data_IF_347768370506
#
_entry.id   IF_347768370506
#
_cell.length_a   1.000
_cell.length_b   1.000
_cell.length_c   1.000
_cell.angle_alpha   90.00
_cell.angle_beta   90.00
_cell.angle_gamma   90.00
#
_symmetry.space_group_name_H-M   'P 1'
#
loop_
_entity.id
_entity.type
_entity.pdbx_description
1 polymer ?
#
# COMPACT_ATOMS: atom_id res chain seq x y z
N UNK A 1 2.15 -34.49 6.76
CA UNK A 1 3.42 -33.39 7.51
C UNK A 1 3.13 -32.30 5.81
N UNK A 2 2.63 -31.28 5.95
CA UNK A 2 2.87 -30.08 4.88
C UNK A 2 4.02 -30.05 3.90
N UNK A 3 4.45 -30.05 2.42
CA UNK A 3 5.31 -29.65 1.86
C UNK A 3 6.00 -28.81 2.04
N UNK A 4 7.36 -28.10 2.18
CA UNK A 4 7.94 -27.07 2.30
C UNK A 4 7.33 -25.90 1.35
N UNK A 5 6.84 -26.62 0.25
CA UNK A 5 6.75 -25.44 -0.72
C UNK A 5 5.29 -24.41 -0.33
N UNK A 6 4.55 -25.63 -0.12
CA UNK A 6 2.72 -25.66 0.76
C UNK A 6 3.25 -24.68 2.15
N UNK A 7 4.07 -24.84 2.88
CA UNK A 7 4.12 -23.59 4.21
C UNK A 7 5.00 -21.93 3.61
N UNK A 8 5.40 -22.45 2.82
CA UNK A 8 5.92 -20.70 2.15
C UNK A 8 4.67 -20.06 1.25
N UNK A 9 3.93 -21.15 0.38
CA UNK A 9 2.78 -20.32 0.26
C UNK A 9 2.15 -19.87 1.21
N UNK A 10 1.18 -20.28 2.69
CA UNK A 10 0.26 -20.06 3.16
C UNK A 10 1.35 -19.05 3.56
N UNK A 11 2.79 -19.38 4.40
CA UNK A 11 3.38 -17.97 5.19
C UNK A 11 3.37 -16.83 4.01
N UNK A 12 3.73 -16.64 2.60
CA UNK A 12 3.64 -15.41 2.30
C UNK A 12 2.33 -14.83 1.78
N UNK A 13 1.34 -15.28 2.07
CA UNK A 13 -0.12 -15.26 1.92
C UNK A 13 -0.47 -14.46 2.84
N UNK A 14 -0.48 -15.15 4.11
CA UNK A 14 -0.11 -14.88 5.56
C UNK A 14 0.36 -13.15 5.81
N UNK A 15 1.27 -12.88 5.24
CA UNK A 15 2.20 -11.77 5.35
C UNK A 15 1.15 -10.82 4.62
N UNK A 16 1.28 -11.12 3.19
CA UNK A 16 0.51 -10.12 2.96
C UNK A 16 -0.74 -9.66 3.29
N UNK A 17 -1.76 -10.71 4.27
CA UNK A 17 -3.04 -10.51 4.51
C UNK A 17 -2.77 -9.38 5.39
N UNK A 18 -1.65 -9.67 6.88
CA UNK A 18 -1.18 -8.60 7.68
C UNK A 18 -0.78 -7.52 7.39
N UNK A 19 0.23 -7.26 6.17
CA UNK A 19 0.22 -5.98 5.85
C UNK A 19 -1.19 -5.15 5.20
N UNK A 20 -2.50 -6.10 4.93
CA UNK A 20 -3.45 -5.43 4.63
C UNK A 20 -3.95 -5.06 6.19
N UNK A 21 -4.17 -6.20 6.73
CA UNK A 21 -4.39 -5.31 8.79
C UNK A 21 -3.83 -4.04 9.26
N UNK A 22 -2.58 -3.81 8.39
CA UNK A 22 -2.01 -2.26 8.79
C UNK A 22 -2.52 -1.65 7.81
N UNK A 23 -2.90 -1.62 6.86
CA UNK A 23 -2.64 -0.99 5.55
C UNK A 23 -2.59 1.04 5.62
N UNK A 24 -3.36 1.04 7.18
CA UNK A 24 -3.18 2.20 7.72
C UNK A 24 -1.83 2.73 7.58
N UNK A 25 -0.70 1.92 8.79
CA UNK A 25 0.86 2.31 9.00
C UNK A 25 1.14 2.09 7.87
N UNK A 26 1.07 1.38 6.68
CA UNK A 26 1.90 1.91 4.89
C UNK A 26 0.99 3.07 4.61
N UNK A 27 -0.04 3.10 4.57
CA UNK A 27 0.04 4.80 3.94
C UNK A 27 0.36 5.93 4.65
N UNK A 28 0.70 5.51 5.82
CA UNK A 28 1.32 6.73 6.92
C UNK A 28 2.69 6.50 6.14
N UNK A 29 3.34 5.71 6.21
CA UNK A 29 4.75 5.76 5.57
C UNK A 29 4.97 6.44 4.52
N UNK A 30 3.97 5.93 3.68
CA UNK A 30 4.02 6.26 1.81
C UNK A 30 3.51 8.20 2.27
N UNK A 31 2.82 8.48 3.31
CA UNK A 31 2.47 9.97 3.37
C UNK A 31 3.49 10.75 3.97
N UNK A 32 4.52 9.95 4.39
CA UNK A 32 5.52 10.76 5.34
C UNK A 32 6.60 10.92 3.89
N UNK A 33 7.04 9.93 3.46
CA UNK A 33 7.41 10.37 1.68
C UNK A 33 7.31 11.27 1.04
N UNK A 34 6.08 11.04 0.97
CA UNK A 34 5.64 12.04 0.04
C UNK A 34 5.64 13.73 0.26
N UNK A 35 4.98 13.53 1.48
CA UNK A 35 4.99 14.90 2.02
C UNK A 35 6.43 15.60 2.47
N UNK A 36 7.71 14.52 2.53
CA UNK A 36 8.86 15.39 2.70
C UNK A 36 9.49 15.54 1.44
N UNK A 37 8.72 15.69 -0.08
CA UNK A 37 9.37 16.08 -0.67
C UNK A 37 8.04 17.04 -1.62
N UNK A 38 6.81 16.77 -0.86
CA UNK A 38 5.88 17.68 -2.04
C UNK A 38 4.76 18.13 -0.54
N UNK A 39 5.24 18.90 0.05
CA UNK A 39 4.17 19.21 1.33
C UNK A 39 3.18 19.69 1.48
N UNK A 40 2.64 20.00 0.30
CA UNK A 40 0.85 19.97 0.09
C UNK A 40 0.64 19.19 -0.41
N UNK A 41 0.84 18.06 -0.93
CA UNK A 41 0.34 16.90 -1.20
C UNK A 41 -1.09 16.33 -0.57
N UNK A 42 -2.04 16.12 -1.42
CA UNK A 42 -3.02 15.21 -0.82
C UNK A 42 -2.96 13.67 -0.53
N UNK A 43 -3.31 12.88 0.49
CA UNK A 43 -2.64 11.76 0.43
C UNK A 43 -4.06 10.97 0.62
N UNK A 44 -4.79 9.92 -0.30
CA UNK A 44 -6.05 9.56 0.10
C UNK A 44 -5.52 8.16 0.03
N UNK A 45 -6.56 6.94 0.84
CA UNK A 45 -6.49 5.78 0.54
C UNK A 45 -8.25 5.55 0.08
N UNK A 46 -7.81 4.82 -1.35
CA UNK A 46 -9.45 4.43 -1.40
C UNK A 46 -9.66 2.42 -2.29
N UNK A 47 -10.36 2.74 -3.00
CA UNK A 47 -10.59 0.80 -3.31
C UNK A 47 -10.86 -0.15 -2.46
N UNK A 48 -10.70 -1.14 -2.86
CA UNK A 48 -11.42 -2.14 -1.93
C UNK A 48 -11.04 -2.64 -0.50
N UNK A 49 -10.10 -1.89 -0.13
CA UNK A 49 -8.68 -1.93 1.26
C UNK A 49 -9.71 -1.19 2.64
N UNK A 50 -10.54 -0.04 1.97
CA UNK A 50 -11.02 0.83 2.61
C UNK A 50 -12.58 0.50 2.67
N UNK A 51 -13.42 -0.53 1.84
CA UNK A 51 -14.68 -0.99 2.16
C UNK A 51 -15.06 -2.23 2.96
N UNK A 52 -13.67 -2.97 3.80
CA UNK A 52 -13.76 -3.86 4.61
C UNK A 52 -14.14 -4.99 4.21
N UNK A 53 -14.05 -5.27 2.74
CA UNK A 53 -13.60 -6.42 2.53
C UNK A 53 -12.62 -7.09 1.29
N UNK A 54 -11.74 -6.75 1.99
CA UNK A 54 -10.17 -7.31 1.41
C UNK A 54 -9.90 -8.91 1.59
N UNK A 55 -9.33 -9.24 0.62
CA UNK A 55 -9.04 -10.67 1.15
C UNK A 55 -7.37 -10.76 0.79
N UNK A 56 -6.73 -11.85 1.41
CA UNK A 56 -5.15 -11.58 0.83
C UNK A 56 -4.69 -11.63 -0.10
N UNK A 57 -5.76 -11.17 -1.22
CA UNK A 57 -4.61 -10.91 -2.63
C UNK A 57 -5.57 -9.24 -2.74
N UNK A 58 -5.48 -8.99 -2.04
CA UNK A 58 -6.47 -7.71 -2.29
C UNK A 58 -4.64 -6.68 -2.20
N UNK A 59 -5.24 -5.21 -3.07
CA UNK A 59 -3.90 -4.34 -2.90
C UNK A 59 -4.36 -3.10 -2.01
N UNK A 60 -3.25 -2.39 -1.76
CA UNK A 60 -3.96 -0.51 -1.11
C UNK A 60 -3.65 0.13 -2.09
N UNK A 61 -4.62 0.65 -2.49
CA UNK A 61 -4.57 1.83 -3.50
C UNK A 61 -4.68 2.73 -2.67
N UNK A 62 -3.38 3.79 -3.22
CA UNK A 62 -3.48 5.28 -2.96
C UNK A 62 -3.20 5.96 -3.84
N UNK A 63 -4.18 7.23 -4.08
CA UNK A 63 -3.96 8.33 -4.83
C UNK A 63 -3.28 9.66 -3.93
N UNK A 64 -2.27 10.23 -4.49
CA UNK A 64 -1.40 11.18 -4.39
C UNK A 64 -2.09 12.38 -5.26
N UNK A 65 -2.81 13.28 -4.63
CA UNK A 65 -2.72 14.66 -5.40
C UNK A 65 -1.78 15.43 -5.24
N UNK A 66 -1.19 16.24 -6.08
CA UNK A 66 -0.50 17.41 -6.28
C UNK A 66 -0.85 19.03 -6.96
N UNK A 67 -0.66 19.75 -6.14
CA UNK A 67 -0.51 20.96 -6.95
C UNK A 67 -0.09 21.15 -8.00
N UNK A 68 1.26 20.91 -7.85
CA UNK A 68 2.02 20.94 -9.32
C UNK A 68 2.21 19.94 -10.19
N UNK A 69 2.90 19.96 -11.24
CA UNK A 69 2.57 18.49 -11.80
C UNK A 69 4.63 18.19 -11.34
N UNK A 70 4.91 16.73 -11.17
CA UNK A 70 6.30 16.64 -11.47
C UNK A 70 7.53 16.55 -11.98
N UNK A 71 8.34 16.97 -11.86
CA UNK A 71 9.36 16.66 -12.77
C UNK A 71 9.13 15.58 -13.79
N UNK A 72 9.62 15.64 -14.88
CA UNK A 72 9.92 14.20 -15.62
C UNK A 72 11.05 13.44 -15.11
N UNK A 73 11.86 14.17 -14.73
CA UNK A 73 12.89 12.73 -14.26
C UNK A 73 12.20 12.41 -12.93
N UNK A 74 11.02 12.35 -12.41
CA UNK A 74 10.15 11.84 -11.06
C UNK A 74 9.06 10.93 -11.47
N UNK A 75 9.08 10.70 -12.74
CA UNK A 75 8.25 9.67 -13.48
C UNK A 75 8.43 8.46 -13.26
N UNK A 76 9.85 8.33 -13.49
CA UNK A 76 10.52 6.74 -13.53
C UNK A 76 11.35 6.21 -12.48
#
# INVERSE_FOLDING_TARGET
>A
MLSRESEKLIMTGYRHFKSLENYKEIAEKVKQIVLSRWPNAEIYIFGSTVKGNYTATSDIDILIVLDDRPDREEEY
#
